data_IF_662912821778
#
_entry.id   IF_662912821778
#
_cell.length_a   1.000
_cell.length_b   1.000
_cell.length_c   1.000
_cell.angle_alpha   90.00
_cell.angle_beta   90.00
_cell.angle_gamma   90.00
#
_symmetry.space_group_name_H-M   'P 1'
#
loop_
_entity.id
_entity.type
_entity.pdbx_description
1 polymer ?
#
# COMPACT_ATOMS: atom_id res chain seq x y z
N UNK A 1 -7.23 -9.75 -10.83
CA UNK A 1 -7.80 -8.19 -11.32
C UNK A 1 -6.98 -7.04 -12.21
N UNK A 2 -8.11 -6.53 -13.13
CA UNK A 2 -7.29 -5.48 -13.73
C UNK A 2 -8.04 -4.25 -13.71
N UNK A 3 -7.57 -3.01 -13.07
CA UNK A 3 -8.17 -1.66 -13.33
C UNK A 3 -7.29 -0.73 -13.80
N UNK A 4 -7.91 -0.17 -14.77
CA UNK A 4 -7.23 0.59 -15.63
C UNK A 4 -7.55 2.21 -14.95
N UNK A 5 -6.86 3.25 -15.24
CA UNK A 5 -7.22 4.74 -14.42
C UNK A 5 -6.63 5.53 -15.94
N UNK A 6 -6.54 6.96 -15.61
CA UNK A 6 -5.70 7.44 -16.68
C UNK A 6 -4.51 7.18 -17.16
N UNK A 7 -3.71 7.04 -16.08
CA UNK A 7 -2.34 6.50 -15.87
C UNK A 7 -1.85 5.32 -15.64
N UNK A 8 -2.47 4.89 -15.25
CA UNK A 8 -2.28 3.30 -14.75
C UNK A 8 -2.90 1.96 -14.97
N UNK A 9 -2.46 1.15 -14.66
CA UNK A 9 -2.75 -0.19 -14.81
C UNK A 9 -2.68 -1.00 -13.42
N UNK A 10 -3.58 -1.18 -12.49
CA UNK A 10 -3.31 -1.69 -11.59
C UNK A 10 -3.81 -3.47 -11.72
N UNK A 11 -2.55 -4.48 -10.91
CA UNK A 11 -2.90 -5.87 -12.17
C UNK A 11 -2.06 -6.40 -11.08
N UNK A 12 -2.73 -7.55 -11.14
CA UNK A 12 -1.75 -8.90 -10.21
C UNK A 12 -0.25 -8.83 -10.94
N UNK A 13 0.58 -9.34 -10.60
CA UNK A 13 2.33 -9.30 -10.52
C UNK A 13 2.30 -10.05 -11.14
N UNK A 14 3.65 -10.19 -12.05
CA UNK A 14 4.11 -10.64 -13.29
C UNK A 14 5.65 -10.91 -12.92
N UNK A 15 6.46 -11.83 -13.04
CA UNK A 15 7.88 -12.25 -12.82
C UNK A 15 8.45 -10.92 -13.51
N UNK A 16 8.26 -10.19 -14.77
CA UNK A 16 9.12 -9.32 -15.03
C UNK A 16 8.85 -7.81 -13.98
N UNK A 17 8.19 -7.83 -12.81
CA UNK A 17 8.14 -6.96 -12.04
C UNK A 17 8.97 -6.99 -11.07
N UNK A 18 9.90 -8.22 -10.78
CA UNK A 18 10.90 -8.35 -9.97
C UNK A 18 12.05 -7.38 -10.05
N UNK A 19 12.39 -6.78 -10.73
CA UNK A 19 13.20 -5.64 -11.22
C UNK A 19 13.22 -4.08 -10.20
N UNK A 20 11.72 -4.18 -10.78
CA UNK A 20 11.24 -2.72 -10.53
C UNK A 20 10.73 -2.56 -9.02
N UNK A 21 10.48 -3.87 -8.41
CA UNK A 21 10.20 -4.11 -6.98
C UNK A 21 11.59 -3.88 -6.12
N UNK A 22 12.88 -3.84 -6.60
CA UNK A 22 13.61 -4.40 -6.33
C UNK A 22 14.10 -2.51 -6.14
N UNK A 23 13.84 -1.84 -7.08
CA UNK A 23 14.13 -0.65 -7.24
C UNK A 23 13.48 0.63 -5.83
N UNK A 24 12.92 -0.11 -5.37
CA UNK A 24 12.19 0.62 -4.30
C UNK A 24 12.16 -0.19 -2.88
N UNK A 25 11.85 -1.53 -2.74
CA UNK A 25 11.77 -2.15 -1.61
C UNK A 25 13.37 -2.87 -1.02
N UNK A 26 14.07 -2.73 -1.62
CA UNK A 26 15.80 -2.62 -1.33
C UNK A 26 16.00 -1.79 -0.24
N UNK A 27 15.54 -0.41 -0.44
CA UNK A 27 15.76 0.42 0.49
C UNK A 27 14.84 1.23 0.90
N UNK A 28 13.75 0.24 1.89
CA UNK A 28 12.76 0.97 1.95
C UNK A 28 12.77 2.18 3.13
N UNK A 29 11.83 3.35 3.22
CA UNK A 29 12.40 4.69 3.51
C UNK A 29 11.72 4.52 4.77
N UNK A 30 10.51 3.72 5.37
CA UNK A 30 9.90 3.80 6.74
C UNK A 30 10.12 2.70 7.42
N UNK A 31 10.09 2.14 9.01
CA UNK A 31 10.55 1.28 9.77
C UNK A 31 9.32 -0.16 9.38
N UNK A 32 8.11 0.07 9.29
CA UNK A 32 7.37 -0.78 8.97
C UNK A 32 7.66 -1.84 8.07
N UNK A 33 7.98 -1.34 7.00
CA UNK A 33 8.44 -2.07 6.08
C UNK A 33 10.06 -2.15 5.69
N UNK A 34 10.57 -2.56 6.81
CA UNK A 34 12.53 -2.71 7.21
C UNK A 34 11.84 -4.94 6.78
N UNK A 35 10.93 -4.84 7.81
CA UNK A 35 11.12 -6.34 7.03
C UNK A 35 10.79 -7.16 5.74
N UNK A 36 10.01 -6.11 5.12
CA UNK A 36 9.91 -6.46 3.54
C UNK A 36 10.85 -6.51 2.56
N UNK A 37 12.29 -5.83 3.53
CA UNK A 37 12.87 -5.56 2.36
C UNK A 37 13.70 -6.75 1.47
N UNK A 38 13.71 -6.30 0.27
CA UNK A 38 14.13 -7.06 -0.79
C UNK A 38 15.44 -7.20 -1.24
N UNK A 39 16.00 -8.09 -1.00
CA UNK A 39 17.32 -8.10 -1.33
C UNK A 39 18.14 -8.53 -2.57
N UNK A 40 17.13 -9.05 -3.06
CA UNK A 40 17.69 -10.48 -4.58
C UNK A 40 16.70 -10.05 -5.13
N UNK A 41 16.82 -10.72 -6.73
CA UNK A 41 15.77 -10.67 -7.64
C UNK A 41 14.84 -12.14 -7.11
N UNK A 42 15.39 -13.33 -6.71
CA UNK A 42 14.69 -14.63 -5.87
C UNK A 42 14.22 -13.79 -4.85
N UNK A 43 14.19 -12.70 -3.95
CA UNK A 43 13.36 -12.37 -3.11
C UNK A 43 12.10 -11.79 -3.27
N UNK A 44 12.43 -11.26 -4.42
CA UNK A 44 11.34 -10.23 -5.22
C UNK A 44 10.43 -10.97 -5.59
N UNK A 45 11.37 -12.14 -6.63
CA UNK A 45 10.06 -13.23 -7.29
C UNK A 45 9.22 -14.42 -6.16
N UNK A 46 10.03 -14.30 -4.79
CA UNK A 46 9.12 -14.71 -3.68
C UNK A 46 8.00 -13.73 -3.14
N UNK A 47 8.38 -12.77 -3.43
CA UNK A 47 7.67 -11.69 -2.98
C UNK A 47 6.24 -11.74 -3.70
N UNK A 48 6.34 -12.14 -5.07
CA UNK A 48 5.74 -12.15 -5.95
C UNK A 48 4.62 -13.26 -6.11
N UNK A 49 5.16 -14.22 -5.46
CA UNK A 49 4.39 -15.68 -5.45
C UNK A 49 3.69 -16.09 -4.15
N UNK A 50 4.56 -15.39 -3.52
CA UNK A 50 3.92 -16.17 -1.74
C UNK A 50 2.53 -15.16 -1.44
N UNK A 51 1.77 -14.65 -1.91
CA UNK A 51 1.12 -13.80 -1.33
C UNK A 51 0.07 -14.60 -0.44
N UNK A 52 -0.47 -14.18 0.83
CA UNK A 52 -1.30 -14.89 2.38
C UNK A 52 -2.92 -14.98 1.56
N UNK A 53 -3.58 -16.03 1.30
CA UNK A 53 -4.88 -16.21 1.23
C UNK A 53 -5.76 -15.24 1.50
N UNK A 54 -5.43 -14.68 2.55
CA UNK A 54 -6.38 -13.49 2.98
C UNK A 54 -5.73 -11.89 2.66
N UNK A 55 -4.90 -11.72 1.64
CA UNK A 55 -4.19 -10.90 1.17
C UNK A 55 -4.71 -10.62 -0.12
N UNK A 56 -4.92 -9.09 -0.47
CA UNK A 56 -5.15 -9.03 -2.05
C UNK A 56 -3.71 -7.89 -2.00
N UNK A 57 -2.88 -8.12 -3.16
CA UNK A 57 -1.81 -7.92 -3.38
C UNK A 57 -1.77 -7.15 -5.07
N UNK A 58 -1.49 -6.13 -5.09
CA UNK A 58 -1.16 -5.54 -6.57
C UNK A 58 -0.53 -4.87 -7.02
N UNK A 59 0.18 -4.99 -8.06
CA UNK A 59 1.31 -3.59 -8.76
C UNK A 59 0.33 -2.67 -9.57
N UNK A 60 1.07 -1.89 -9.29
CA UNK A 60 0.47 -0.56 -9.61
C UNK A 60 1.96 0.16 -10.95
N UNK A 61 0.90 -0.12 -12.22
CA UNK A 61 2.22 0.21 -13.25
C UNK A 61 1.55 1.57 -13.86
N UNK A 62 2.85 2.08 -14.49
CA UNK A 62 2.55 3.34 -15.90
C UNK A 62 1.85 2.16 -17.03
N UNK A 63 0.75 2.64 -17.55
CA UNK A 63 0.19 2.61 -18.90
C UNK A 63 1.06 2.39 -19.87
N UNK A 64 1.79 3.99 -20.06
CA UNK A 64 2.61 3.24 -20.90
C UNK A 64 3.94 2.85 -20.54
N UNK A 65 4.50 1.79 -21.31
CA UNK A 65 5.25 0.78 -21.18
C UNK A 65 4.93 -0.67 -20.29
N UNK A 66 3.95 -0.29 -19.14
CA UNK A 66 3.38 -1.44 -18.62
C UNK A 66 4.75 -1.20 -17.21
N UNK A 67 5.39 -0.62 -17.06
CA UNK A 67 6.31 -0.16 -15.73
C UNK A 67 6.23 -0.35 -14.44
N UNK A 68 6.16 -1.29 -13.71
CA UNK A 68 6.00 -0.98 -12.10
C UNK A 68 6.24 0.09 -11.10
N UNK A 69 5.55 0.82 -10.82
CA UNK A 69 6.20 1.75 -10.05
C UNK A 69 5.99 2.15 -8.14
N UNK A 70 5.18 0.90 -8.27
CA UNK A 70 4.32 0.56 -6.88
C UNK A 70 3.96 -0.91 -7.09
N UNK A 71 3.38 -1.16 -5.12
CA UNK A 71 2.30 -1.93 -5.19
C UNK A 71 1.51 -1.14 -3.73
N UNK A 72 0.26 -2.05 -3.85
CA UNK A 72 -0.77 -2.13 -2.80
C UNK A 72 -1.10 -3.44 -2.54
N UNK A 73 -1.57 -3.40 -1.33
CA UNK A 73 -2.18 -4.42 -0.15
C UNK A 73 -3.71 -4.26 0.68
N UNK A 74 -4.33 -5.16 0.36
CA UNK A 74 -5.51 -5.18 1.52
C UNK A 74 -5.30 -6.51 1.90
N UNK A 75 -5.37 -6.52 3.77
CA UNK A 75 -4.83 -7.35 4.57
C UNK A 75 -6.75 -8.11 4.95
N UNK A 76 -7.55 -8.84 4.88
CA UNK A 76 -8.33 -9.19 5.11
C UNK A 76 -8.50 -9.69 6.29
N UNK A 77 -9.00 -8.98 7.64
CA UNK A 77 -8.96 -9.51 9.35
C UNK A 77 -10.26 -10.15 9.04
N UNK A 78 -11.34 -9.49 8.84
CA UNK A 78 -12.67 -10.28 9.08
C UNK A 78 -13.64 -9.94 8.00
N UNK A 79 -14.41 -10.68 8.18
CA UNK A 79 -15.36 -10.81 7.05
C UNK A 79 -15.58 -9.53 5.98
N UNK A 80 -15.41 -8.32 6.50
CA UNK A 80 -15.78 -6.69 5.87
C UNK A 80 -14.54 -5.62 5.80
N UNK A 81 -13.78 -6.46 7.03
CA UNK A 81 -12.82 -5.19 7.11
C UNK A 81 -11.14 -5.72 7.02
N UNK A 82 -10.71 -4.49 6.09
CA UNK A 82 -9.48 -4.50 5.54
C UNK A 82 -8.54 -3.47 6.34
N UNK A 83 -7.36 -4.39 6.23
CA UNK A 83 -5.63 -3.15 6.80
C UNK A 83 -5.34 -3.14 5.41
N UNK A 84 -5.04 -2.03 4.67
CA UNK A 84 -4.52 -1.31 3.71
C UNK A 84 -3.28 -0.66 3.91
N UNK A 85 -2.48 -0.91 2.62
CA UNK A 85 -1.04 -0.25 2.79
C UNK A 85 -0.66 -0.28 1.12
N UNK A 86 0.59 0.58 0.84
CA UNK A 86 1.32 0.88 -0.26
C UNK A 86 2.80 1.07 0.05
N UNK A 87 3.25 0.66 -1.29
CA UNK A 87 4.48 1.04 -1.30
C UNK A 87 4.82 2.26 -2.95
N UNK A 88 5.28 2.77 -2.68
CA UNK A 88 5.25 4.11 -4.67
C UNK A 88 6.96 4.07 -4.34
N UNK A 89 8.07 3.72 -5.87
CA UNK A 89 8.96 4.10 -5.98
C UNK A 89 9.15 5.87 -6.04
N UNK A 90 9.74 6.05 -5.03
CA UNK A 90 10.37 7.93 -5.39
C UNK A 90 10.35 8.24 -6.29
N UNK A 91 10.56 8.16 -7.22
CA UNK A 91 11.32 8.64 -8.55
C UNK A 91 9.77 8.83 -9.74
N UNK A 92 8.61 8.49 -8.91
CA UNK A 92 7.48 8.89 -9.46
C UNK A 92 6.64 10.02 -8.67
N UNK A 93 7.19 10.13 -7.39
CA UNK A 93 6.77 11.39 -6.27
C UNK A 93 5.95 12.17 -7.35
N UNK A 94 5.05 13.14 -6.47
CA UNK A 94 4.82 14.72 -6.75
C UNK A 94 3.79 14.36 -8.33
N UNK A 95 3.27 13.61 -8.86
CA UNK A 95 2.55 13.07 -10.10
C UNK A 95 1.23 13.14 -9.98
N UNK A 96 0.64 13.02 -8.55
CA UNK A 96 -0.67 12.44 -8.40
C UNK A 96 -0.86 10.99 -8.18
N UNK A 97 0.01 10.18 -9.16
CA UNK A 97 -0.31 9.01 -9.17
C UNK A 97 -0.62 8.06 -8.15
N UNK A 98 0.36 8.24 -6.98
CA UNK A 98 -0.45 7.28 -5.53
C UNK A 98 -1.82 7.52 -5.58
N UNK A 99 -2.07 8.99 -5.75
CA UNK A 99 -3.63 9.27 -5.14
C UNK A 99 -4.35 8.30 -6.04
N UNK A 100 -4.06 8.24 -7.55
CA UNK A 100 -5.03 8.13 -8.58
C UNK A 100 -5.13 6.25 -8.48
N UNK A 101 -3.79 6.11 -7.99
CA UNK A 101 -4.06 4.63 -7.71
C UNK A 101 -4.74 3.43 -6.51
N UNK A 102 -4.24 4.33 -5.18
CA UNK A 102 -5.36 4.62 -4.42
C UNK A 102 -7.02 4.65 -3.83
N UNK A 103 -7.30 5.66 -4.71
CA UNK A 103 -8.37 5.84 -5.00
C UNK A 103 -9.19 5.03 -5.86
N UNK A 104 -9.10 4.37 -6.69
CA UNK A 104 -9.30 3.31 -7.44
C UNK A 104 -9.72 2.30 -6.48
N UNK A 105 -8.23 1.73 -6.26
CA UNK A 105 -8.04 0.62 -4.98
C UNK A 105 -8.98 0.38 -3.97
N UNK A 106 -9.38 1.51 -2.90
CA UNK A 106 -10.19 1.22 -2.11
C UNK A 106 -11.81 1.51 -2.81
N UNK A 107 -12.21 2.53 -3.88
CA UNK A 107 -13.27 1.85 -4.33
C UNK A 107 -13.55 0.48 -4.83
N UNK A 108 -12.76 -0.43 -5.42
CA UNK A 108 -12.74 -1.75 -5.41
C UNK A 108 -12.55 -2.51 -4.63
N UNK A 109 -12.62 -2.21 -2.79
CA UNK A 109 -12.16 -2.94 -1.80
C UNK A 109 -13.85 -3.12 -1.40
N UNK A 110 -14.57 -1.51 -1.65
CA UNK A 110 -15.63 -1.09 -1.11
C UNK A 110 -16.71 -1.79 -2.41
N UNK A 111 -16.72 -2.05 -3.32
CA UNK A 111 -18.26 -2.25 -4.51
C UNK A 111 -17.58 -3.72 -4.84
N UNK A 112 -16.77 -4.17 -4.89
CA UNK A 112 -16.27 -5.78 -5.44
C UNK A 112 -15.83 -6.76 -4.07
N UNK A 113 -15.10 -6.53 -3.51
CA UNK A 113 -14.28 -7.22 -2.16
C UNK A 113 -15.42 -7.28 -1.05
N UNK A 114 -16.56 -6.23 -0.92
CA UNK A 114 -17.25 -6.21 0.37
C UNK A 114 -16.90 -5.23 0.96
N UNK A 115 -15.92 -4.63 0.94
CA UNK A 115 -15.31 -3.73 2.42
C UNK A 115 -16.33 -3.17 3.11
N UNK A 116 -16.78 -3.63 4.56
CA UNK A 116 -17.85 -1.96 5.13
C UNK A 116 -16.49 -1.36 5.91
N UNK A 117 -15.37 -1.45 6.23
CA UNK A 117 -14.34 -0.98 6.93
C UNK A 117 -12.80 -1.31 6.40
N UNK A 118 -12.23 0.10 5.69
CA UNK A 118 -10.72 0.08 5.57
C UNK A 118 -10.27 0.70 6.40
N UNK A 119 -8.44 0.34 7.16
CA UNK A 119 -7.82 1.27 7.82
C UNK A 119 -6.68 0.98 7.26
N UNK A 120 -5.76 1.48 8.01
CA UNK A 120 -4.41 1.70 7.39
C UNK A 120 -3.44 2.11 8.73
N UNK A 121 -2.36 2.16 9.02
CA UNK A 121 -1.26 2.24 9.76
C UNK A 121 0.23 3.07 9.22
N UNK A 122 0.12 4.35 9.92
CA UNK A 122 0.95 5.18 8.89
C UNK A 122 2.13 5.48 10.21
N UNK A 123 3.39 5.46 9.78
CA UNK A 123 4.12 6.01 10.55
C UNK A 123 4.39 7.45 11.11
N UNK A 124 4.62 7.96 12.17
CA UNK A 124 4.37 9.40 12.70
C UNK A 124 5.51 10.50 11.81
N UNK A 125 6.22 10.16 11.62
CA UNK A 125 7.08 10.97 10.64
C UNK A 125 7.19 10.63 9.24
N UNK A 126 5.95 9.76 8.93
CA UNK A 126 5.84 9.44 6.87
C UNK A 126 4.40 10.43 7.27
N UNK A 127 4.90 11.63 7.04
CA UNK A 127 4.21 12.63 6.65
C UNK A 127 3.63 12.92 5.16
N UNK A 128 4.01 11.69 3.92
CA UNK A 128 3.58 11.96 2.51
C UNK A 128 2.32 10.74 2.56
N UNK A 129 2.47 9.51 3.17
CA UNK A 129 1.63 8.66 3.68
C UNK A 129 0.57 9.53 4.42
N UNK A 130 0.64 9.75 5.48
CA UNK A 130 -0.27 10.74 6.15
C UNK A 130 -1.37 11.61 5.23
N UNK A 131 -0.59 12.64 4.48
CA UNK A 131 -1.08 13.37 3.52
C UNK A 131 -1.82 12.93 2.75
N UNK A 132 -1.68 11.17 1.76
CA UNK A 132 -1.98 10.72 1.24
C UNK A 132 -3.63 9.89 1.62
N UNK A 133 -3.23 9.59 3.08
CA UNK A 133 -4.88 9.41 4.27
C UNK A 133 -5.76 10.34 3.87
N UNK A 134 -5.44 11.51 3.95
CA UNK A 134 -6.30 12.91 4.33
C UNK A 134 -6.91 12.99 2.92
N UNK A 135 -6.26 13.17 1.88
CA UNK A 135 -6.42 13.20 0.15
C UNK A 135 -7.43 12.17 0.04
N UNK A 136 -7.46 10.85 0.40
CA UNK A 136 -8.60 9.65 0.20
C UNK A 136 -9.82 9.85 1.30
N UNK A 137 -10.06 11.04 2.19
CA UNK A 137 -11.00 11.11 3.17
C UNK A 137 -10.74 10.18 4.29
N UNK A 138 -9.50 9.33 4.38
CA UNK A 138 -9.37 8.50 6.11
C UNK A 138 -9.46 9.73 7.16
N UNK A 139 -10.13 9.16 7.57
CA UNK A 139 -10.31 9.91 9.36
C UNK A 139 -9.12 9.40 10.38
N UNK A 140 -8.11 10.44 10.84
CA UNK A 140 -7.50 9.89 11.95
C UNK A 140 -8.11 9.59 12.77
N UNK A 141 -7.75 8.47 13.56
CA UNK A 141 -8.71 7.78 14.88
C UNK A 141 -7.77 7.45 16.20
N UNK A 142 -6.77 7.43 16.02
CA UNK A 142 -5.61 7.94 17.21
C UNK A 142 -4.16 7.84 16.36
N UNK A 143 -2.86 8.05 17.97
CA UNK A 143 -2.00 7.41 17.65
C UNK A 143 -1.41 6.00 18.58
N UNK A 144 -0.72 5.12 18.38
CA UNK A 144 -0.80 3.94 18.71
C UNK A 144 1.02 4.06 19.10
N UNK A 145 1.12 4.63 20.43
CA UNK A 145 2.87 4.71 20.58
C UNK A 145 4.02 3.63 20.69
N UNK A 146 4.99 3.74 20.55
CA UNK A 146 5.80 2.41 20.29
C UNK A 146 5.31 0.81 19.32
N UNK A 147 4.31 1.35 18.33
CA UNK A 147 3.72 0.11 18.08
C UNK A 147 4.17 -0.53 16.90
N UNK A 148 5.38 -0.12 16.32
CA UNK A 148 5.77 -0.89 14.96
C UNK A 148 7.76 -1.10 16.11
N UNK A 149 7.29 -2.09 16.26
CA UNK A 149 8.78 -2.75 17.38
C UNK A 149 9.20 -3.13 16.27
N UNK A 150 10.82 -2.99 15.95
CA UNK A 150 12.47 -3.18 15.72
C UNK A 150 12.87 -4.27 16.27
N UNK A 151 13.75 -5.26 16.33
CA UNK A 151 15.31 -5.45 16.36
C UNK A 151 15.55 -4.39 17.57
N UNK A 152 16.14 -3.32 16.89
CA UNK A 152 16.73 -2.28 17.58
C UNK A 152 15.60 -1.92 18.31
N UNK A 153 15.48 -1.74 19.57
CA UNK A 153 14.88 -0.54 20.43
C UNK A 153 14.49 0.53 19.82
N UNK A 154 15.52 1.31 19.67
CA UNK A 154 15.91 2.57 19.44
C UNK A 154 14.99 2.83 17.83
N UNK A 155 14.98 1.95 17.28
CA UNK A 155 14.25 2.49 16.22
C UNK A 155 12.75 2.15 16.06
N UNK A 156 12.31 2.08 17.20
CA UNK A 156 10.81 2.12 17.57
C UNK A 156 9.82 2.71 17.41
N UNK A 157 8.81 3.07 16.56
CA UNK A 157 8.46 4.21 15.59
C UNK A 157 6.56 3.99 16.32
N UNK A 158 5.99 5.23 16.33
CA UNK A 158 4.31 5.47 17.18
C UNK A 158 3.82 5.22 15.66
N UNK A 159 2.64 4.88 15.23
CA UNK A 159 2.12 4.68 14.50
C UNK A 159 0.13 5.46 14.46
N UNK A 160 0.28 6.01 13.57
CA UNK A 160 -1.27 7.05 13.37
C UNK A 160 -1.93 5.92 12.87
N UNK A 161 -3.47 6.18 13.51
CA UNK A 161 -4.70 4.94 12.99
C UNK A 161 -5.68 5.71 12.32
N UNK A 162 -5.70 5.59 10.61
CA UNK A 162 -6.98 5.70 9.90
C UNK A 162 -7.69 5.26 9.06
N UNK A 163 -8.75 5.73 9.07
CA UNK A 163 -9.67 4.27 8.87
C UNK A 163 -10.72 5.39 7.53
N UNK A 164 -11.28 4.47 6.96
CA UNK A 164 -12.38 5.00 5.57
C UNK A 164 -13.38 4.21 5.93
N UNK A 165 -14.93 4.46 5.66
CA UNK A 165 -16.10 3.30 6.12
C UNK A 165 -16.81 3.66 4.77
N UNK A 166 -18.20 3.03 4.23
CA UNK A 166 -18.34 3.09 2.92
C UNK A 166 -19.32 4.42 2.67
N UNK A 167 -19.56 4.85 4.08
CA UNK A 167 -20.72 6.09 4.36
C UNK A 167 -19.97 7.15 4.10
N UNK A 168 -18.54 7.61 3.92
CA UNK A 168 -17.61 8.66 3.29
C UNK A 168 -18.01 9.01 1.89
N UNK A 169 -18.23 7.73 1.37
CA UNK A 169 -17.92 7.88 -0.22
C UNK A 169 -19.48 7.59 -1.36
N UNK A 170 -20.45 8.35 -0.61
CA UNK A 170 -22.01 8.64 -0.68
C UNK A 170 -22.34 10.10 -0.80
N UNK A 171 -21.54 11.10 -0.36
CA UNK A 171 -21.99 12.57 -0.80
C UNK A 171 -20.82 12.71 -1.99
#
# INVERSE_FOLDING_TARGET
>A
MIIETEHLIIRDFQEKDAVGLLEYLSHPRVNCFVSERLCSEESALAYISDTPKNMLRYAVCLKEGDFIIGDMFALREEADTFNVGWHFNQRFEGKGLAHEAATEFLDYLFREAGARRIYGFVEDDNLRSKRLCERLGMRYEGCMKEFISSSNPQLSSSASFLRLNVLSSLN
#
